data_IF_357261075285
#
_entry.id   IF_357261075285
#
_cell.length_a   1.000
_cell.length_b   1.000
_cell.length_c   1.000
_cell.angle_alpha   90.00
_cell.angle_beta   90.00
_cell.angle_gamma   90.00
#
_symmetry.space_group_name_H-M   'P 1'
#
loop_
_entity.id
_entity.type
_entity.pdbx_description
1 polymer ?
#
# COMPACT_ATOMS: atom_id res chain seq x y z
N UNK A 1 44.80 -15.90 8.43
CA UNK A 1 44.07 -14.75 7.91
C UNK A 1 42.81 -15.18 6.65
N UNK A 2 42.56 -16.14 6.14
CA UNK A 2 42.27 -16.19 5.23
C UNK A 2 40.72 -16.93 4.47
N UNK A 3 40.38 -17.52 5.74
CA UNK A 3 39.18 -18.46 5.73
C UNK A 3 37.92 -17.72 6.55
N UNK A 4 38.72 -16.64 7.27
CA UNK A 4 37.26 -15.58 8.01
C UNK A 4 36.77 -14.83 7.49
N UNK A 5 37.30 -14.14 6.72
CA UNK A 5 36.79 -13.11 5.38
C UNK A 5 36.08 -13.74 4.36
N UNK A 6 36.22 -15.40 3.63
CA UNK A 6 35.28 -16.18 3.28
C UNK A 6 33.87 -16.24 3.88
N UNK A 7 34.17 -16.75 5.10
CA UNK A 7 32.80 -16.99 5.64
C UNK A 7 32.18 -15.80 5.92
N UNK A 8 32.45 -14.47 6.53
CA UNK A 8 32.02 -13.25 6.80
C UNK A 8 31.45 -13.00 5.20
N UNK A 9 31.73 -13.07 3.55
CA UNK A 9 31.29 -12.78 2.66
C UNK A 9 29.91 -13.72 2.06
N UNK A 10 30.08 -14.74 3.03
CA UNK A 10 29.10 -15.87 2.38
C UNK A 10 27.93 -15.25 3.09
N UNK A 11 28.00 -15.06 4.09
CA UNK A 11 27.19 -14.06 5.12
C UNK A 11 26.39 -13.38 4.54
N UNK A 12 26.81 -12.30 4.05
CA UNK A 12 26.30 -11.19 3.67
C UNK A 12 25.94 -10.81 2.16
N UNK A 13 25.76 -12.27 1.38
CA UNK A 13 25.49 -12.54 -0.26
C UNK A 13 24.16 -13.61 0.16
N UNK A 14 23.75 -14.10 1.80
CA UNK A 14 22.55 -14.87 1.74
C UNK A 14 21.32 -13.69 2.67
N UNK A 15 22.14 -12.69 3.07
CA UNK A 15 20.79 -11.49 3.28
C UNK A 15 20.40 -10.28 1.89
N UNK A 16 21.11 -10.33 0.74
CA UNK A 16 20.75 -9.56 -0.50
C UNK A 16 19.52 -10.22 -1.14
N UNK A 17 18.55 -11.27 -0.84
CA UNK A 17 17.49 -11.85 -1.60
C UNK A 17 16.23 -10.52 -0.91
N UNK A 18 16.21 -10.29 -0.26
CA UNK A 18 15.44 -9.12 0.18
C UNK A 18 15.07 -7.82 -0.29
N UNK A 19 15.94 -7.19 -1.64
CA UNK A 19 15.97 -6.29 -2.15
C UNK A 19 14.95 -6.29 -3.55
N UNK A 20 14.51 -7.73 -4.32
CA UNK A 20 13.97 -7.75 -5.33
C UNK A 20 12.86 -7.87 -5.04
N UNK A 21 11.64 -7.31 -4.17
CA UNK A 21 10.67 -7.95 -3.86
C UNK A 21 9.87 -6.37 -4.30
N UNK A 22 10.51 -4.94 -4.42
CA UNK A 22 9.69 -3.37 -4.59
C UNK A 22 10.53 -2.96 -6.15
N UNK A 23 10.61 -4.19 -6.80
CA UNK A 23 11.10 -2.97 -8.52
C UNK A 23 9.59 -2.70 -8.73
N UNK A 24 9.14 -1.04 -8.35
CA UNK A 24 8.32 -0.47 -9.22
C UNK A 24 9.03 -0.27 -10.45
N UNK A 25 8.16 -0.71 -11.55
CA UNK A 25 8.81 -0.70 -13.06
C UNK A 25 8.06 1.04 -13.23
N UNK A 26 9.30 1.69 -13.69
CA UNK A 26 9.29 2.90 -13.81
C UNK A 26 8.81 3.19 -15.21
N UNK A 27 7.48 2.37 -16.09
CA UNK A 27 7.46 2.40 -17.32
C UNK A 27 6.06 3.84 -16.89
N UNK A 28 5.90 4.73 -17.89
CA UNK A 28 4.88 5.53 -17.52
C UNK A 28 4.21 4.92 -17.45
N UNK A 29 3.27 5.47 -16.35
CA UNK A 29 2.06 5.09 -16.26
C UNK A 29 0.94 5.29 -17.48
N UNK A 30 0.32 3.99 -18.19
CA UNK A 30 -0.53 4.74 -19.22
C UNK A 30 -1.68 4.86 -18.56
N UNK A 31 -2.24 5.73 -18.57
CA UNK A 31 -3.18 6.51 -18.45
C UNK A 31 -4.47 5.65 -19.09
N UNK A 32 -5.71 5.70 -17.76
CA UNK A 32 -6.92 4.81 -18.60
C UNK A 32 -8.09 5.55 -19.02
N UNK A 33 -8.38 5.25 -20.27
CA UNK A 33 -9.52 5.91 -20.57
C UNK A 33 -10.35 4.87 -20.43
N UNK A 34 -10.90 3.72 -19.80
CA UNK A 34 -11.88 2.98 -19.52
C UNK A 34 -12.34 2.48 -18.17
N UNK A 35 -13.54 2.88 -17.92
CA UNK A 35 -14.12 2.32 -16.66
C UNK A 35 -13.98 0.54 -15.87
N UNK A 36 -12.90 0.89 -15.44
CA UNK A 36 -12.52 -0.73 -14.20
C UNK A 36 -13.12 -0.92 -13.66
N UNK A 37 -13.37 -2.43 -13.49
CA UNK A 37 -13.98 -3.08 -12.25
C UNK A 37 -13.19 -4.04 -11.73
N UNK A 38 -11.56 -3.97 -11.54
CA UNK A 38 -10.74 -4.97 -11.28
C UNK A 38 -10.14 -5.27 -10.12
N UNK A 39 -9.99 -6.45 -9.50
CA UNK A 39 -9.10 -6.28 -8.57
C UNK A 39 -9.81 -5.80 -6.80
N UNK A 40 -11.18 -5.09 -6.91
CA UNK A 40 -11.91 -5.15 -5.71
C UNK A 40 -11.56 -4.79 -4.64
N UNK A 41 -10.48 -6.00 -3.98
CA UNK A 41 -10.43 -6.60 -2.94
C UNK A 41 -8.99 -6.54 -2.62
N UNK A 42 -8.29 -6.53 -3.58
CA UNK A 42 -6.51 -6.02 -3.08
C UNK A 42 -5.88 -4.96 -3.62
N UNK A 43 -5.97 -4.14 -2.43
CA UNK A 43 -4.93 -3.16 -2.41
C UNK A 43 -3.68 -2.53 -3.21
N UNK A 44 -3.41 -3.78 -3.68
CA UNK A 44 -2.41 -3.06 -4.58
C UNK A 44 -2.37 -3.45 -5.86
N UNK A 45 -3.60 -3.83 -6.23
CA UNK A 45 -4.12 -4.06 -7.65
C UNK A 45 -5.38 -3.63 -7.82
N UNK A 46 -5.74 -3.00 -7.39
CA UNK A 46 -7.64 -2.34 -7.60
C UNK A 46 -7.20 -1.60 -8.76
N UNK A 47 -8.21 -1.65 -9.57
CA UNK A 47 -8.77 -0.49 -10.55
C UNK A 47 -10.20 -0.58 -10.53
N UNK A 48 -10.24 0.82 -10.09
CA UNK A 48 -11.41 1.06 -10.14
C UNK A 48 -11.73 2.24 -10.72
N UNK A 49 -12.78 2.17 -11.47
CA UNK A 49 -13.09 3.77 -12.75
C UNK A 49 -11.87 3.79 -13.64
N UNK A 50 -11.21 5.12 -13.73
CA UNK A 50 -9.98 5.39 -14.64
C UNK A 50 -9.18 5.78 -13.70
N UNK A 51 -9.12 6.53 -12.07
CA UNK A 51 -8.66 7.00 -11.43
C UNK A 51 -8.36 6.19 -9.93
N UNK A 52 -9.32 5.11 -9.54
CA UNK A 52 -8.98 4.74 -8.29
C UNK A 52 -8.06 3.18 -8.40
N UNK A 53 -7.25 3.49 -8.40
CA UNK A 53 -5.84 2.51 -7.92
C UNK A 53 -4.55 2.93 -7.45
N UNK A 54 -3.62 2.53 -6.77
CA UNK A 54 -1.86 2.73 -6.76
C UNK A 54 -1.13 3.06 -8.02
N UNK A 55 -0.84 4.16 -8.50
CA UNK A 55 -0.07 4.09 -9.91
C UNK A 55 -0.81 3.93 -10.93
N UNK A 56 -2.00 4.31 -10.77
CA UNK A 56 -3.38 3.89 -11.80
C UNK A 56 -3.97 5.91 -12.06
N UNK A 57 -3.89 6.29 -12.97
CA UNK A 57 -4.59 7.48 -13.22
C UNK A 57 -5.56 7.18 -14.23
N UNK A 58 -6.55 8.50 -14.35
CA UNK A 58 -7.06 8.54 -16.05
C UNK A 58 -6.25 9.63 -17.20
N UNK A 59 -6.50 9.59 -18.01
CA UNK A 59 -6.18 10.07 -19.42
C UNK A 59 -6.49 11.70 -19.21
N UNK A 60 -5.73 12.89 -19.26
CA UNK A 60 -5.70 14.32 -19.60
C UNK A 60 -7.30 14.27 -20.11
N UNK A 61 -8.28 15.29 -19.50
CA UNK A 61 -9.72 15.61 -19.98
C UNK A 61 -10.30 14.34 -20.26
N UNK A 62 -10.25 13.11 -19.55
CA UNK A 62 -10.80 12.17 -19.10
C UNK A 62 -12.16 12.43 -17.76
N UNK A 63 -13.25 12.36 -18.06
CA UNK A 63 -14.28 12.46 -16.75
C UNK A 63 -14.71 11.30 -16.55
N UNK A 64 -14.53 11.27 -14.89
CA UNK A 64 -14.35 9.78 -13.92
C UNK A 64 -15.64 9.02 -14.28
N UNK A 65 -15.84 8.38 -14.10
CA UNK A 65 -16.57 7.10 -14.14
C UNK A 65 -18.03 7.18 -13.57
N UNK A 66 -17.72 7.72 -11.86
CA UNK A 66 -18.90 7.92 -11.13
C UNK A 66 -18.42 8.79 -9.98
N UNK A 67 -19.10 9.24 -8.87
CA UNK A 67 -18.74 10.15 -7.70
C UNK A 67 -17.61 9.08 -7.14
N UNK A 68 -17.37 7.88 -6.93
CA UNK A 68 -15.95 7.59 -6.16
C UNK A 68 -14.42 7.54 -7.24
N UNK A 69 -14.74 7.49 -8.69
CA UNK A 69 -13.64 7.78 -9.56
C UNK A 69 -13.64 8.97 -9.68
N UNK A 70 -14.48 10.15 -9.08
CA UNK A 70 -13.96 11.65 -8.89
C UNK A 70 -13.75 11.55 -7.43
N UNK A 71 -13.63 11.69 -6.72
CA UNK A 71 -12.54 11.75 -5.40
C UNK A 71 -11.16 10.84 -5.96
N UNK A 72 -11.19 9.93 -6.58
CA UNK A 72 -9.21 9.47 -6.84
C UNK A 72 -8.89 10.37 -7.74
N UNK A 73 -9.68 10.59 -8.80
CA UNK A 73 -9.13 12.12 -9.79
C UNK A 73 -8.66 13.13 -9.03
N UNK A 74 -9.57 13.66 -7.96
CA UNK A 74 -9.02 15.01 -6.80
C UNK A 74 -8.04 14.63 -6.31
N UNK A 75 -7.45 13.25 -5.79
CA UNK A 75 -6.32 12.69 -4.94
C UNK A 75 -5.40 12.82 -5.94
N UNK A 76 -5.44 12.02 -7.36
CA UNK A 76 -4.45 12.32 -8.16
C UNK A 76 -3.73 13.33 -8.54
N UNK A 77 -4.72 14.49 -9.20
CA UNK A 77 -4.51 15.84 -9.04
C UNK A 77 -3.48 16.34 -7.82
N UNK A 78 -4.19 16.22 -6.91
CA UNK A 78 -3.29 16.85 -5.98
C UNK A 78 -2.43 16.00 -5.34
N UNK A 79 -1.86 15.29 -5.44
CA UNK A 79 -0.24 14.28 -5.24
C UNK A 79 0.43 14.29 -6.53
N UNK A 80 -0.31 14.77 -7.59
CA UNK A 80 0.69 14.88 -8.68
C UNK A 80 0.68 13.60 -9.73
N UNK A 81 0.21 13.32 -10.91
CA UNK A 81 -0.49 12.30 -11.77
C UNK A 81 1.59 11.83 -11.51
N UNK A 82 0.99 10.28 -11.36
CA UNK A 82 2.50 9.64 -11.38
C UNK A 82 3.76 9.78 -10.13
N UNK A 83 3.50 10.56 -8.78
CA UNK A 83 4.08 10.88 -8.07
C UNK A 83 4.27 10.14 -6.68
N UNK A 84 4.16 8.53 -6.84
CA UNK A 84 4.84 7.65 -5.46
C UNK A 84 4.84 8.43 -4.45
N UNK A 85 6.28 9.69 -4.46
CA UNK A 85 6.64 10.32 -3.59
C UNK A 85 5.98 11.65 -2.83
N UNK A 86 4.65 11.85 -3.59
CA UNK A 86 3.89 12.83 -3.05
C UNK A 86 2.08 11.97 -2.09
N UNK A 87 2.57 10.65 -2.52
CA UNK A 87 0.96 9.58 -1.69
C UNK A 87 0.96 9.60 -0.37
N UNK A 88 2.16 10.25 0.52
CA UNK A 88 2.13 10.69 2.27
C UNK A 88 1.77 11.71 2.12
N UNK A 89 1.18 12.74 1.25
CA UNK A 89 0.63 14.18 1.56
C UNK A 89 -0.73 13.94 2.43
N UNK A 90 -0.71 14.14 3.67
CA UNK A 90 -1.87 13.98 4.61
C UNK A 90 -3.00 14.99 4.17
N UNK A 91 -2.92 16.15 3.51
CA UNK A 91 -4.10 17.08 3.28
C UNK A 91 -4.18 16.47 1.86
N UNK A 92 -3.84 15.75 0.70
CA UNK A 92 -4.84 14.63 0.03
C UNK A 92 -5.04 13.65 0.59
N UNK A 93 -4.21 12.81 1.11
CA UNK A 93 -4.80 11.49 1.87
C UNK A 93 -6.19 11.89 2.45
N UNK A 94 -6.26 13.01 3.49
CA UNK A 94 -7.40 13.51 4.45
C UNK A 94 -8.87 13.83 3.51
N UNK A 95 -7.99 14.56 2.60
CA UNK A 95 -9.32 15.12 1.14
C UNK A 95 -9.86 13.91 0.78
N UNK A 96 -9.07 12.68 0.27
CA UNK A 96 -9.77 11.32 -0.41
C UNK A 96 -10.55 10.79 0.76
N UNK A 97 -10.06 10.63 1.87
CA UNK A 97 -10.95 10.01 2.70
C UNK A 97 -12.10 10.47 3.12
N UNK A 98 -12.30 11.66 3.26
CA UNK A 98 -13.62 13.01 3.29
C UNK A 98 -14.58 12.45 2.05
N UNK A 99 -13.71 12.41 1.15
CA UNK A 99 -15.03 12.43 -0.03
C UNK A 99 -15.40 10.93 -0.71
N UNK A 100 -14.36 9.58 -0.01
CA UNK A 100 -14.91 8.82 -0.07
C UNK A 100 -15.99 8.32 0.96
N UNK A 101 -15.87 9.00 2.06
CA UNK A 101 -16.74 8.90 2.88
C UNK A 101 -18.03 9.69 2.94
N UNK A 102 -18.15 10.93 2.18
CA UNK A 102 -19.52 11.09 1.69
C UNK A 102 -20.21 10.55 0.56
N UNK A 103 -19.03 10.16 -0.23
CA UNK A 103 -19.56 9.49 -1.36
C UNK A 103 -20.45 7.64 -0.66
N UNK A 104 -19.92 7.46 -0.17
CA UNK A 104 -20.43 6.28 0.60
C UNK A 104 -21.71 6.27 1.48
N UNK A 105 -21.77 7.46 1.91
CA UNK A 105 -23.12 7.88 2.64
C UNK A 105 -24.35 8.50 1.99
N UNK A 106 -24.09 8.87 0.66
CA UNK A 106 -24.98 9.77 -0.31
C UNK A 106 -25.65 8.47 -1.41
N UNK A 107 -25.11 7.59 -0.78
CA UNK A 107 -25.57 6.41 -1.60
C UNK A 107 -25.82 6.50 -3.39
N UNK A 108 -25.22 7.53 -3.46
CA UNK A 108 -24.85 7.91 -5.32
C UNK A 108 -24.68 6.47 -5.90
N UNK A 109 -24.92 6.69 -6.91
CA UNK A 109 -24.62 5.31 -8.09
C UNK A 109 -23.44 4.76 -8.59
N UNK A 110 -22.97 3.76 -9.07
CA UNK A 110 -21.88 3.32 -9.54
C UNK A 110 -22.20 3.32 -10.90
N UNK A 111 -21.06 3.46 -11.75
CA UNK A 111 -21.21 3.56 -12.98
C UNK A 111 -21.48 2.25 -13.43
N UNK A 112 -22.38 1.79 -14.98
CA UNK A 112 -23.01 0.73 -15.67
C UNK A 112 -22.14 -0.13 -15.62
N UNK A 113 -21.94 -1.08 -15.57
CA UNK A 113 -21.29 -2.39 -15.71
C UNK A 113 -20.35 -2.56 -14.69
N UNK A 114 -20.29 -2.10 -14.01
CA UNK A 114 -19.35 -2.14 -12.56
C UNK A 114 -19.45 -3.38 -12.28
N UNK A 115 -18.56 -4.12 -11.79
CA UNK A 115 -18.60 -5.75 -10.78
C UNK A 115 -17.78 -5.83 -9.55
N UNK A 116 -17.35 -4.42 -9.13
CA UNK A 116 -17.03 -4.69 -7.96
C UNK A 116 -18.51 -3.98 -6.53
N UNK A 117 -18.06 -4.83 -5.59
CA UNK A 117 -19.50 -4.11 -4.78
C UNK A 117 -18.93 -3.14 -3.92
N UNK A 118 -19.71 -2.52 -3.59
CA UNK A 118 -19.46 -0.59 -2.89
C UNK A 118 -18.92 -1.15 -1.86
N UNK A 119 -18.68 -1.60 -0.94
CA UNK A 119 -17.79 -1.81 0.31
C UNK A 119 -16.60 -2.17 0.00
N UNK A 120 -16.41 -3.13 -0.87
CA UNK A 120 -15.33 -3.81 -1.21
C UNK A 120 -14.10 -2.63 -1.64
N UNK A 121 -14.86 -1.92 -2.64
CA UNK A 121 -14.18 -0.96 -2.84
C UNK A 121 -13.54 0.26 -1.77
N UNK A 122 -14.84 1.10 -1.23
CA UNK A 122 -14.79 1.86 -0.20
C UNK A 122 -13.36 1.00 0.83
N UNK A 123 -13.50 -0.18 1.47
CA UNK A 123 -12.43 -0.47 2.00
C UNK A 123 -11.27 -0.60 2.01
N UNK A 124 -11.27 -1.24 0.70
CA UNK A 124 -9.76 -1.39 0.23
C UNK A 124 -8.91 0.07 -0.32
N UNK A 125 -9.94 0.98 -0.37
CA UNK A 125 -8.88 2.69 -0.93
C UNK A 125 -8.86 2.98 0.54
N UNK A 126 -9.90 2.84 1.36
CA UNK A 126 -9.70 3.37 3.35
C UNK A 126 -8.56 2.92 3.72
N UNK A 127 -8.41 1.49 3.75
CA UNK A 127 -7.38 0.73 4.26
C UNK A 127 -6.03 1.20 3.49
N UNK A 128 -6.00 1.65 2.38
CA UNK A 128 -4.49 2.15 1.71
C UNK A 128 -3.81 3.19 2.29
N UNK A 129 -5.28 3.94 2.31
CA UNK A 129 -4.96 5.70 2.64
C UNK A 129 -4.65 5.95 3.86
N UNK A 130 -4.79 4.96 4.98
CA UNK A 130 -5.03 4.86 6.36
C UNK A 130 -3.82 4.18 6.88
N UNK A 131 -3.23 3.10 6.15
CA UNK A 131 -1.83 2.82 6.49
C UNK A 131 -0.74 3.80 5.81
N UNK A 132 -1.06 4.27 4.76
CA UNK A 132 0.00 5.40 4.47
C UNK A 132 0.22 6.90 5.24
N UNK A 133 -0.83 6.86 6.09
CA UNK A 133 -1.22 8.17 6.81
C UNK A 133 -0.46 7.52 8.34
N UNK A 134 -0.81 6.62 9.12
CA UNK A 134 -0.09 6.02 9.92
C UNK A 134 1.21 6.50 10.10
N UNK A 135 2.19 6.07 8.79
CA UNK A 135 3.48 6.19 8.31
C UNK A 135 3.42 7.44 8.61
N UNK A 136 2.59 8.39 8.21
CA UNK A 136 3.18 9.94 8.87
C UNK A 136 2.57 10.63 10.31
N UNK A 137 2.10 9.61 11.21
CA UNK A 137 1.48 9.64 12.64
C UNK A 137 2.97 8.78 13.20
N UNK A 138 3.36 7.30 12.95
CA UNK A 138 4.41 6.87 13.15
C UNK A 138 5.67 7.39 13.40
N UNK A 139 5.70 8.55 12.55
CA UNK A 139 7.07 9.56 12.42
C UNK A 139 6.64 10.24 13.55
N UNK A 140 5.98 10.38 14.25
CA UNK A 140 5.97 11.32 15.48
C UNK A 140 5.04 10.51 16.79
N UNK A 141 4.86 9.76 16.71
CA UNK A 141 4.15 8.58 18.02
C UNK A 141 5.21 7.02 17.97
N UNK A 142 6.31 7.29 18.60
CA UNK A 142 7.10 5.96 18.55
C UNK A 142 5.51 5.09 20.08
N UNK A 143 4.76 4.53 19.28
CA UNK A 143 3.69 3.55 20.33
C UNK A 143 3.33 2.05 19.53
N UNK A 144 4.00 1.84 18.23
CA UNK A 144 3.76 0.66 18.30
C UNK A 144 4.64 -0.24 18.28
N UNK A 145 6.28 0.33 18.66
CA UNK A 145 7.06 -0.25 19.09
C UNK A 145 6.74 -1.50 20.40
N UNK A 146 5.81 -0.92 21.30
CA UNK A 146 5.76 -1.75 22.67
C UNK A 146 5.09 -3.09 22.58
N UNK A 147 4.15 -3.09 21.47
CA UNK A 147 3.80 -4.11 20.95
C UNK A 147 4.10 -5.96 20.70
N UNK A 148 5.29 -5.70 20.02
CA UNK A 148 6.49 -6.86 19.71
C UNK A 148 7.43 -7.24 20.54
N UNK A 149 7.76 -6.85 21.52
CA UNK A 149 8.54 -7.64 22.28
C UNK A 149 7.93 -9.11 23.39
N UNK A 150 6.78 -9.24 23.36
CA UNK A 150 6.30 -10.02 24.49
C UNK A 150 5.80 -11.72 23.64
N UNK A 151 6.49 -11.66 22.39
CA UNK A 151 6.03 -13.16 21.75
C UNK A 151 7.63 -14.03 21.38
N UNK A 152 8.73 -13.43 21.54
CA UNK A 152 10.27 -13.99 21.21
C UNK A 152 10.51 -14.67 22.25
N UNK A 153 10.18 -14.25 23.53
CA UNK A 153 10.41 -14.39 24.78
C UNK A 153 10.96 -16.09 25.61
N UNK A 154 9.29 -16.99 24.62
CA UNK A 154 9.03 -18.22 25.46
C UNK A 154 9.82 -19.45 24.85
N UNK A 155 10.53 -19.13 23.78
CA UNK A 155 10.93 -20.55 22.91
C UNK A 155 12.44 -20.54 22.83
N UNK A 156 13.36 -19.48 23.33
CA UNK A 156 14.84 -19.44 23.83
C UNK A 156 15.42 -20.36 24.51
N UNK A 157 14.72 -20.85 25.18
CA UNK A 157 15.20 -21.12 26.44
C UNK A 157 15.00 -23.02 26.25
N UNK A 158 15.04 -23.78 25.88
CA UNK A 158 15.32 -25.10 25.79
C UNK A 158 16.27 -25.73 24.61
N UNK A 159 16.88 -24.69 23.93
CA UNK A 159 17.59 -25.00 22.77
C UNK A 159 19.15 -25.29 23.04
N UNK A 160 19.56 -24.07 24.07
CA UNK A 160 20.49 -23.65 24.35
C UNK A 160 21.22 -24.90 25.60
N UNK A 161 20.17 -25.49 26.10
CA UNK A 161 20.45 -26.60 26.98
C UNK A 161 20.68 -28.32 26.48
N UNK A 162 20.38 -28.11 25.23
CA UNK A 162 20.89 -29.21 24.50
C UNK A 162 22.16 -29.54 23.62
N UNK A 163 22.54 -28.34 23.45
CA UNK A 163 23.95 -28.80 22.79
C UNK A 163 24.88 -28.70 23.90
N UNK A 164 24.77 -27.98 25.23
CA UNK A 164 25.73 -28.20 26.17
C UNK A 164 25.98 -29.69 26.87
N UNK A 165 24.87 -30.89 26.35
CA UNK A 165 25.04 -32.09 27.31
C UNK A 165 25.04 -33.16 25.93
N UNK A 166 26.12 -32.67 24.70
CA UNK A 166 26.52 -33.60 23.74
C UNK A 166 28.18 -32.88 23.56
N UNK A 167 28.52 -32.80 24.42
CA UNK A 167 29.83 -32.32 23.87
C UNK A 167 31.28 -33.06 25.13
#
# INVERSE_FOLDING_TARGET
>A
MEKSAILTLLFLSSLLPLAHSLHFNTTPATCSSVCESSHCKDPAKLRYGKYCGVGYTGCTGQAPCDGLDACCQQHDDCVGSNSLGNYVNTSCSDGLLNCVNNWDQSDAAQFTGNTCDRKDVVNTITLVIKLITLNGDLGNTATLASAIPTLMSTLAVPFFVHLLMYR
#
